data_IF_488381441615
#
_entry.id   IF_488381441615
#
_cell.length_a   1.000
_cell.length_b   1.000
_cell.length_c   1.000
_cell.angle_alpha   90.00
_cell.angle_beta   90.00
_cell.angle_gamma   90.00
#
_symmetry.space_group_name_H-M   'P 1'
#
loop_
_entity.id
_entity.type
_entity.pdbx_description
1 polymer ?
#
# COMPACT_ATOMS: atom_id res chain seq x y z
N UNK A 1 20.75 11.54 -5.73
CA UNK A 1 19.80 12.90 -5.57
C UNK A 1 20.40 13.32 -4.60
N UNK A 2 20.36 14.84 -4.51
CA UNK A 2 20.11 16.16 -3.54
C UNK A 2 18.98 15.94 -2.79
N UNK A 3 18.68 15.65 -1.37
CA UNK A 3 17.31 16.22 -0.78
C UNK A 3 17.05 17.37 -0.11
N UNK A 4 18.37 17.19 0.87
CA UNK A 4 18.57 19.05 1.57
C UNK A 4 20.12 19.24 0.84
N UNK A 5 20.35 19.94 2.02
CA UNK A 5 22.48 20.41 1.77
C UNK A 5 23.27 19.48 2.55
N UNK A 6 22.90 18.42 3.49
CA UNK A 6 23.20 17.19 4.23
C UNK A 6 22.41 15.61 3.84
N UNK A 7 21.51 15.87 3.18
CA UNK A 7 20.74 14.31 2.94
C UNK A 7 20.94 14.23 1.35
N UNK A 8 20.60 12.97 0.98
CA UNK A 8 21.08 12.61 -0.46
C UNK A 8 19.97 11.05 -0.22
N UNK A 9 19.67 11.20 -1.67
CA UNK A 9 18.77 9.79 -2.29
C UNK A 9 19.93 8.93 -2.93
N UNK A 10 20.25 7.70 -1.90
CA UNK A 10 21.37 6.40 -2.87
C UNK A 10 20.55 5.25 -3.12
N UNK A 11 19.14 5.44 -3.59
CA UNK A 11 18.79 4.34 -4.00
C UNK A 11 18.93 3.98 -5.42
N UNK A 12 17.99 2.83 -5.62
CA UNK A 12 17.92 2.28 -6.96
C UNK A 12 16.69 2.39 -7.44
N UNK A 13 16.50 2.15 -8.67
CA UNK A 13 15.06 1.74 -9.51
C UNK A 13 15.30 -0.06 -10.12
N UNK A 14 14.28 -0.61 -9.74
CA UNK A 14 14.36 -1.83 -10.18
C UNK A 14 13.00 -1.76 -11.81
N UNK A 15 13.50 -2.19 -12.70
CA UNK A 15 12.34 -2.47 -13.92
C UNK A 15 12.42 -3.70 -14.53
N UNK A 16 12.76 -4.66 -13.77
CA UNK A 16 12.54 -6.25 -14.09
C UNK A 16 11.86 -6.63 -13.49
N UNK A 17 11.43 -5.85 -12.13
CA UNK A 17 10.24 -6.79 -11.19
C UNK A 17 8.93 -6.85 -12.08
N UNK A 18 8.11 -7.49 -12.40
CA UNK A 18 6.74 -7.23 -12.65
C UNK A 18 5.74 -7.69 -11.15
N UNK A 19 6.16 -8.81 -10.56
CA UNK A 19 4.90 -9.10 -9.27
C UNK A 19 5.71 -8.60 -7.90
N UNK A 20 5.53 -8.10 -7.62
CA UNK A 20 5.87 -7.27 -5.97
C UNK A 20 5.16 -7.83 -5.24
N UNK A 21 6.13 -8.77 -3.94
CA UNK A 21 5.73 -9.23 -2.99
C UNK A 21 5.05 -10.63 -3.62
N UNK A 22 5.28 -10.83 -4.70
CA UNK A 22 4.49 -11.94 -5.14
C UNK A 22 2.94 -12.12 -5.37
N UNK A 23 2.40 -10.70 -5.83
CA UNK A 23 0.80 -10.87 -5.78
C UNK A 23 0.73 -9.60 -6.49
N UNK A 24 1.42 -8.28 -6.59
CA UNK A 24 0.92 -6.93 -6.95
C UNK A 24 1.58 -7.03 -8.32
N UNK A 25 0.93 -6.14 -9.43
CA UNK A 25 1.89 -6.35 -10.39
C UNK A 25 1.82 -4.61 -10.63
N UNK A 26 3.28 -4.43 -11.02
CA UNK A 26 4.34 -3.50 -10.85
C UNK A 26 5.04 -2.92 -12.43
N UNK A 27 4.00 -2.80 -13.32
CA UNK A 27 4.15 -2.66 -14.89
C UNK A 27 5.31 -1.69 -14.96
N UNK A 28 5.16 -0.67 -14.41
CA UNK A 28 6.26 0.22 -13.68
C UNK A 28 7.17 0.29 -13.37
N UNK A 29 7.89 -1.07 -12.84
CA UNK A 29 8.79 -1.30 -11.89
C UNK A 29 8.79 -0.86 -10.38
N UNK A 30 9.96 -0.96 -9.64
CA UNK A 30 9.79 -0.55 -8.20
C UNK A 30 11.06 0.63 -8.02
N UNK A 31 11.02 1.17 -6.98
CA UNK A 31 11.93 2.13 -6.30
C UNK A 31 12.60 1.75 -4.56
N UNK A 32 13.58 1.25 -5.07
CA UNK A 32 13.87 0.80 -3.23
C UNK A 32 14.68 2.20 -2.94
N UNK A 33 14.59 2.73 -1.96
CA UNK A 33 15.20 4.30 -1.32
C UNK A 33 16.04 3.72 -0.33
N UNK A 34 16.94 4.51 -0.36
CA UNK A 34 17.77 4.80 0.57
C UNK A 34 18.70 5.71 1.00
N UNK A 35 19.05 6.34 1.86
CA UNK A 35 19.33 7.52 2.19
C UNK A 35 20.86 8.17 3.00
N UNK A 36 21.38 8.77 2.60
CA UNK A 36 23.18 9.18 3.24
C UNK A 36 22.76 10.57 3.62
N UNK A 37 23.00 10.51 4.93
CA UNK A 37 22.97 12.15 6.19
C UNK A 37 24.53 12.04 6.30
N UNK A 38 24.92 13.20 5.41
CA UNK A 38 26.44 13.71 6.02
C UNK A 38 26.58 14.78 6.96
N UNK A 39 27.32 14.18 7.75
CA UNK A 39 27.42 15.65 9.10
C UNK A 39 28.88 15.05 9.92
N UNK A 40 29.07 15.66 11.47
CA UNK A 40 30.58 14.83 11.76
C UNK A 40 29.92 13.31 11.74
N UNK A 41 28.94 13.14 12.20
CA UNK A 41 28.87 11.46 12.29
C UNK A 41 27.50 11.04 10.85
N UNK A 42 28.23 9.93 9.95
CA UNK A 42 27.45 9.88 8.53
C UNK A 42 26.55 8.77 9.12
N UNK A 43 24.86 8.99 8.84
CA UNK A 43 24.01 7.64 8.85
C UNK A 43 23.68 7.31 7.32
N UNK A 44 23.46 6.30 7.52
CA UNK A 44 22.89 5.33 5.87
C UNK A 44 21.29 4.95 6.79
N UNK A 45 20.65 5.22 6.01
CA UNK A 45 18.99 5.33 6.30
C UNK A 45 18.52 4.18 5.53
N UNK A 46 18.27 2.55 5.83
CA UNK A 46 17.97 1.53 5.23
C UNK A 46 18.86 1.19 3.77
N UNK A 47 18.70 -0.38 3.58
CA UNK A 47 19.42 -0.47 2.22
C UNK A 47 18.38 -0.88 0.98
N UNK A 48 18.71 -1.68 0.48
CA UNK A 48 17.46 -1.88 -0.95
C UNK A 48 17.92 -3.40 -0.74
N UNK A 49 16.79 -3.77 -1.98
CA UNK A 49 16.84 -5.52 -2.52
C UNK A 49 18.19 -5.95 -2.95
N UNK A 50 18.37 -7.22 -2.64
CA UNK A 50 19.30 -7.47 -2.66
C UNK A 50 19.67 -7.58 -3.75
N UNK A 51 19.00 -8.00 -5.10
CA UNK A 51 19.54 -7.74 -7.15
C UNK A 51 20.35 -6.60 -6.97
N UNK A 52 20.35 -5.61 -6.23
CA UNK A 52 20.94 -4.18 -6.07
C UNK A 52 22.11 -3.88 -5.33
N UNK A 53 21.87 -4.33 -4.57
CA UNK A 53 23.26 -4.67 -2.97
C UNK A 53 25.06 -3.26 -4.02
N UNK A 54 25.17 -4.51 -5.10
CA UNK A 54 26.45 -3.36 -5.28
C UNK A 54 25.87 -2.02 -5.86
N UNK A 55 25.32 -1.71 -6.83
CA UNK A 55 24.39 -0.80 -7.56
C UNK A 55 24.56 0.54 -6.66
N UNK A 56 23.44 -0.15 -5.53
CA UNK A 56 23.20 0.54 -4.16
C UNK A 56 25.00 1.22 -3.56
N UNK A 57 25.42 0.00 -3.10
CA UNK A 57 27.12 0.87 -2.36
C UNK A 57 27.56 1.55 -3.24
N UNK A 58 27.98 1.49 -4.68
CA UNK A 58 28.53 2.38 -5.59
C UNK A 58 27.61 3.69 -5.44
N UNK A 59 26.43 3.98 -5.02
CA UNK A 59 25.15 4.94 -5.05
C UNK A 59 26.28 5.82 -3.46
N UNK A 60 26.01 5.29 -2.66
CA UNK A 60 26.22 5.97 -1.12
C UNK A 60 27.85 6.11 -1.26
N UNK A 61 29.09 5.13 -1.69
CA UNK A 61 30.27 5.47 -1.95
C UNK A 61 30.12 6.96 -2.60
N UNK A 62 29.96 7.44 -3.72
CA UNK A 62 29.97 8.33 -4.42
C UNK A 62 29.35 9.56 -3.51
N UNK A 63 28.20 9.44 -3.04
CA UNK A 63 28.02 10.61 -1.66
C UNK A 63 28.84 10.28 -0.41
N UNK A 64 29.36 9.11 -0.20
CA UNK A 64 30.69 9.16 0.88
C UNK A 64 31.92 10.00 0.42
N UNK A 65 32.14 10.27 -0.70
CA UNK A 65 33.36 10.90 -1.17
C UNK A 65 35.11 10.05 -0.47
N UNK A 66 34.79 9.13 -0.10
CA UNK A 66 35.82 8.88 0.69
C UNK A 66 35.71 8.80 2.09
N UNK A 67 34.67 9.45 2.93
CA UNK A 67 34.36 9.33 3.79
C UNK A 67 33.78 7.75 4.90
N UNK A 68 33.78 7.87 6.22
CA UNK A 68 33.46 6.25 6.49
C UNK A 68 32.08 6.38 7.13
N UNK A 69 31.04 5.83 6.57
CA UNK A 69 29.44 5.77 7.92
C UNK A 69 29.94 5.89 8.97
N UNK A 70 29.21 6.04 10.19
CA UNK A 70 29.35 5.80 11.48
C UNK A 70 28.67 4.72 11.58
N UNK A 71 26.87 4.81 11.10
CA UNK A 71 25.63 4.32 11.81
C UNK A 71 25.17 3.76 10.16
N UNK A 72 24.17 2.72 10.28
CA UNK A 72 23.11 1.85 9.62
C UNK A 72 22.03 2.09 10.33
N UNK A 73 21.45 3.20 10.18
CA UNK A 73 19.68 3.10 10.71
C UNK A 73 18.54 2.50 9.88
N UNK A 74 18.72 1.00 10.62
CA UNK A 74 17.39 0.17 9.53
C UNK A 74 15.87 0.55 10.35
N UNK A 75 14.95 0.88 9.68
CA UNK A 75 13.64 1.43 10.03
C UNK A 75 12.79 0.34 9.93
N UNK A 76 13.01 -0.73 8.95
CA UNK A 76 12.24 -2.05 8.37
C UNK A 76 12.98 -2.94 8.05
N UNK A 77 12.47 -3.89 8.17
CA UNK A 77 13.61 -5.48 7.94
C UNK A 77 12.72 -6.45 7.12
N UNK A 78 11.96 -5.67 6.21
CA UNK A 78 11.87 -6.38 4.42
C UNK A 78 12.58 -6.73 4.14
N UNK A 79 13.09 -7.74 3.00
CA UNK A 79 13.72 -8.02 2.60
C UNK A 79 14.54 -6.50 1.39
N UNK A 80 13.85 -5.99 0.76
CA UNK A 80 13.73 -4.91 -0.22
C UNK A 80 14.53 -3.85 0.31
N UNK A 81 14.56 -3.67 1.81
CA UNK A 81 15.22 -2.68 2.75
C UNK A 81 15.92 -3.44 3.50
N UNK A 82 16.58 -4.33 3.31
CA UNK A 82 17.33 -4.74 5.06
C UNK A 82 18.58 -5.86 4.10
N UNK A 83 18.24 -6.45 2.58
CA UNK A 83 19.37 -7.75 2.18
C UNK A 83 21.03 -7.52 2.52
N UNK A 84 20.89 -6.20 2.10
CA UNK A 84 21.96 -5.82 1.80
C UNK A 84 22.95 -4.88 3.60
N UNK A 85 22.24 -5.70 4.35
CA UNK A 85 23.39 -5.15 5.98
C UNK A 85 24.35 -6.00 5.66
N UNK A 86 23.99 -7.47 5.46
CA UNK A 86 25.75 -8.17 5.47
C UNK A 86 26.54 -7.54 4.58
N UNK A 87 26.03 -7.26 3.41
CA UNK A 87 27.11 -6.43 2.49
C UNK A 87 27.64 -5.12 2.82
N UNK A 88 26.68 -4.30 3.24
CA UNK A 88 27.25 -2.65 3.68
C UNK A 88 28.19 -2.89 5.02
N UNK A 89 28.09 -4.20 6.26
CA UNK A 89 28.85 -4.42 6.80
C UNK A 89 30.45 -5.15 6.69
N UNK A 90 30.36 -5.93 5.67
CA UNK A 90 31.58 -6.69 4.72
C UNK A 90 32.59 -5.08 4.43
N UNK A 91 32.19 -4.05 3.96
CA UNK A 91 32.39 -3.53 3.33
C UNK A 91 33.00 -1.93 4.39
N UNK A 92 32.06 -1.79 5.01
CA UNK A 92 32.03 -1.13 6.14
C UNK A 92 32.40 -1.63 7.96
N UNK A 93 33.19 -2.71 8.40
CA UNK A 93 33.03 -2.93 9.21
C UNK A 93 32.97 -2.63 10.71
N UNK A 94 33.08 -1.63 10.41
CA UNK A 94 33.24 -0.26 12.32
C UNK A 94 31.77 0.22 12.42
N UNK A 95 30.56 0.21 11.18
CA UNK A 95 29.18 0.96 11.60
C UNK A 95 28.90 0.32 12.25
N UNK A 96 28.03 0.99 13.18
CA UNK A 96 27.11 0.50 14.42
C UNK A 96 25.64 0.43 13.93
N UNK A 97 24.74 -0.60 13.93
CA UNK A 97 23.52 -0.93 13.47
C UNK A 97 22.57 -0.08 14.64
N UNK A 98 22.04 0.90 14.26
CA UNK A 98 20.36 1.41 15.29
C UNK A 98 19.48 1.14 14.66
N UNK A 99 18.69 0.49 15.00
CA UNK A 99 17.50 -0.13 15.03
C UNK A 99 16.67 -0.38 16.44
N UNK A 100 15.08 -1.18 16.20
CA UNK A 100 14.41 -0.87 17.47
C UNK A 100 14.69 -2.57 18.29
N UNK A 101 14.30 -2.66 18.89
CA UNK A 101 14.71 -4.04 19.58
C UNK A 101 14.14 -5.57 19.21
N UNK A 102 13.11 -5.18 18.94
CA UNK A 102 12.22 -5.81 17.66
C UNK A 102 12.60 -6.47 16.59
N UNK A 103 13.44 -5.13 15.86
CA UNK A 103 14.12 -5.34 14.27
C UNK A 103 15.23 -6.49 14.44
N UNK A 104 15.94 -5.63 15.63
CA UNK A 104 17.08 -6.79 15.97
C UNK A 104 17.24 -7.85 16.40
N UNK A 105 15.69 -8.55 16.84
CA UNK A 105 15.34 -9.89 16.95
C UNK A 105 14.96 -10.47 15.65
N UNK A 106 14.52 -9.91 14.41
CA UNK A 106 14.15 -10.15 13.22
C UNK A 106 15.29 -10.59 12.43
N UNK A 107 16.27 -9.35 12.33
CA UNK A 107 17.72 -9.32 12.19
C UNK A 107 18.19 -11.13 12.50
N UNK A 108 18.08 -11.07 13.52
CA UNK A 108 18.56 -12.74 13.88
C UNK A 108 18.25 -13.39 13.04
N UNK A 109 16.75 -13.59 13.10
CA UNK A 109 16.36 -14.53 11.87
C UNK A 109 16.58 -14.52 10.16
N UNK A 110 17.43 -13.37 9.40
CA UNK A 110 17.30 -13.22 8.37
C UNK A 110 19.09 -13.36 8.11
N UNK A 111 19.82 -12.99 9.75
CA UNK A 111 21.15 -12.65 9.60
C UNK A 111 22.22 -13.45 10.76
N UNK A 112 23.27 -14.08 10.40
CA UNK A 112 23.94 -14.67 11.59
C UNK A 112 24.90 -13.56 11.71
N UNK A 113 24.56 -12.90 12.38
CA UNK A 113 25.41 -11.74 12.73
C UNK A 113 26.32 -12.35 13.60
N UNK A 114 27.90 -12.06 13.27
CA UNK A 114 28.71 -12.47 14.60
C UNK A 114 28.67 -10.97 15.72
N UNK A 115 29.16 -11.62 16.92
CA UNK A 115 29.03 -10.70 18.23
C UNK A 115 29.94 -9.19 18.22
N UNK A 116 30.60 -9.19 16.59
CA UNK A 116 31.51 -7.99 16.66
C UNK A 116 30.86 -6.68 16.42
N UNK A 117 29.54 -7.16 15.54
CA UNK A 117 28.39 -6.00 15.22
C UNK A 117 28.02 -5.34 16.73
N UNK A 118 28.14 -4.05 16.39
CA UNK A 118 27.88 -2.95 17.09
C UNK A 118 26.33 -2.47 17.10
N UNK A 119 25.28 -3.20 17.77
CA UNK A 119 24.32 -2.63 18.37
C UNK A 119 23.62 -1.54 18.62
N UNK A 120 22.98 -0.31 18.45
CA UNK A 120 21.99 0.67 19.20
C UNK A 120 20.42 0.53 18.99
N UNK A 121 19.73 -0.33 20.53
CA UNK A 121 18.91 -0.19 20.19
C UNK A 121 17.97 1.21 20.32
N UNK A 122 17.50 1.73 19.69
CA UNK A 122 16.80 3.12 19.46
C UNK A 122 15.74 2.60 20.56
N UNK A 123 15.02 3.50 21.20
CA UNK A 123 14.39 3.87 21.92
C UNK A 123 13.18 4.59 21.28
N UNK A 124 11.51 4.40 21.15
CA UNK A 124 10.93 5.30 21.22
C UNK A 124 11.04 6.44 21.75
N UNK A 125 10.32 7.93 20.85
CA UNK A 125 10.97 9.37 21.27
C UNK A 125 12.13 9.21 21.80
N UNK A 126 13.73 8.14 21.22
CA UNK A 126 15.12 8.76 21.72
C UNK A 126 15.63 9.28 20.38
N UNK A 127 16.97 10.31 20.78
CA UNK A 127 17.03 10.81 19.92
C UNK A 127 18.71 10.21 19.63
N UNK A 128 19.37 10.00 18.20
CA UNK A 128 20.90 10.22 18.14
C UNK A 128 21.74 11.28 17.06
N UNK A 129 22.32 12.32 17.78
CA UNK A 129 23.06 13.00 17.79
C UNK A 129 23.86 12.82 16.45
N UNK A 130 23.98 13.05 15.03
CA UNK A 130 25.01 13.27 14.07
C UNK A 130 26.09 14.61 14.27
N UNK A 131 25.59 15.49 14.31
CA UNK A 131 26.51 16.99 14.72
C UNK A 131 25.11 17.55 14.62
N UNK A 132 24.83 18.81 13.62
CA UNK A 132 23.72 19.54 13.29
C UNK A 132 22.45 18.58 12.92
N UNK A 133 22.61 17.63 12.69
CA UNK A 133 21.81 16.69 12.08
C UNK A 133 20.75 16.04 13.45
N UNK A 134 20.49 15.79 13.87
CA UNK A 134 19.41 14.90 15.09
C UNK A 134 18.47 13.94 14.43
N UNK A 135 18.49 13.02 14.80
CA UNK A 135 17.44 11.47 14.29
C UNK A 135 16.57 11.14 15.58
N UNK A 136 15.31 11.43 15.84
CA UNK A 136 14.37 11.36 16.33
C UNK A 136 13.59 9.92 15.72
N UNK A 137 13.56 8.85 17.10
CA UNK A 137 13.12 7.48 16.63
C UNK A 137 11.41 7.46 16.87
N UNK A 138 10.59 7.45 16.02
CA UNK A 138 9.09 7.13 16.48
C UNK A 138 8.29 5.54 15.96
N UNK A 139 8.52 5.21 16.83
CA UNK A 139 7.85 3.80 16.64
C UNK A 139 6.74 3.94 15.76
N UNK A 140 6.44 2.92 14.51
CA UNK A 140 5.18 2.58 13.89
C UNK A 140 4.41 1.44 13.67
N UNK A 141 4.74 0.52 14.82
CA UNK A 141 4.31 -1.03 14.82
C UNK A 141 3.10 -1.37 14.30
N UNK A 142 2.91 -2.53 13.21
CA UNK A 142 2.50 -2.78 11.83
C UNK A 142 1.87 -1.46 11.10
N UNK A 143 2.84 -0.75 10.73
CA UNK A 143 2.99 0.15 9.68
C UNK A 143 4.34 0.02 8.96
N UNK A 144 4.01 -1.39 8.10
CA UNK A 144 3.41 -2.62 8.43
C UNK A 144 3.51 -3.88 8.90
N UNK A 145 4.69 -3.71 9.01
CA UNK A 145 5.23 -5.00 10.29
C UNK A 145 5.24 -4.10 11.88
N UNK A 146 5.65 -5.07 12.47
CA UNK A 146 5.98 -5.20 14.12
C UNK A 146 6.71 -4.23 14.39
N UNK A 147 8.32 -4.27 13.74
CA UNK A 147 9.19 -4.02 14.03
C UNK A 147 9.26 -2.30 13.80
N UNK A 148 8.38 -1.34 13.04
CA UNK A 148 8.75 -0.50 11.93
C UNK A 148 9.01 0.32 12.58
N UNK A 149 9.95 1.47 12.48
CA UNK A 149 9.86 3.09 13.19
C UNK A 149 9.90 3.40 12.28
N UNK A 150 9.74 5.20 12.33
CA UNK A 150 9.88 6.44 11.74
C UNK A 150 11.01 7.06 11.98
N UNK A 151 11.86 7.98 11.43
CA UNK A 151 13.19 8.75 11.76
C UNK A 151 12.75 10.12 11.74
N UNK A 152 12.79 10.91 12.27
CA UNK A 152 12.31 12.66 12.32
C UNK A 152 13.62 13.06 12.48
N UNK A 153 14.16 13.36 10.97
CA UNK A 153 15.19 14.69 11.16
C UNK A 153 14.93 15.91 11.40
N UNK A 154 15.67 16.37 12.86
CA UNK A 154 15.00 17.59 12.93
C UNK A 154 15.66 19.27 12.75
N UNK A 155 16.82 18.93 12.14
CA UNK A 155 17.51 20.13 11.43
C UNK A 155 16.80 20.70 10.65
N UNK A 156 16.65 19.91 9.19
CA UNK A 156 16.33 20.02 8.02
C UNK A 156 14.37 19.34 8.17
N UNK A 157 14.43 18.72 8.60
CA UNK A 157 12.58 18.93 8.68
C UNK A 157 12.35 17.50 8.23
N UNK A 158 13.00 16.46 8.26
CA UNK A 158 12.92 15.41 6.88
C UNK A 158 12.29 14.31 8.21
N UNK A 159 11.03 13.87 7.23
CA UNK A 159 11.07 12.57 7.89
C UNK A 159 11.13 11.42 6.90
N UNK A 160 11.78 10.42 7.66
CA UNK A 160 12.04 8.82 6.82
C UNK A 160 11.33 8.09 7.03
N UNK A 161 9.98 8.09 6.52
CA UNK A 161 8.21 7.17 6.99
C UNK A 161 8.73 5.71 6.51
N UNK A 162 9.51 4.73 6.49
CA UNK A 162 9.63 3.86 6.11
C UNK A 162 8.66 3.74 4.87
N UNK A 163 8.30 1.80 5.31
CA UNK A 163 6.82 2.14 3.69
C UNK A 163 5.63 3.39 3.60
N UNK A 164 5.38 3.67 5.02
CA UNK A 164 4.90 5.24 4.95
C UNK A 164 4.81 6.28 3.58
N UNK A 165 3.96 6.79 3.01
CA UNK A 165 3.85 7.19 1.81
C UNK A 165 4.30 6.97 0.42
N UNK A 166 4.73 5.62 0.66
CA UNK A 166 5.36 5.06 -0.36
C UNK A 166 4.50 4.42 -1.61
N UNK A 167 4.69 3.97 -2.72
CA UNK A 167 4.11 4.08 -4.23
C UNK A 167 4.71 2.62 -4.68
N UNK A 168 4.29 2.18 -5.59
CA UNK A 168 4.65 1.34 -6.37
C UNK A 168 5.20 2.03 -7.80
N UNK A 169 5.62 1.87 -8.29
CA UNK A 169 6.47 2.09 -9.36
C UNK A 169 8.15 3.16 -9.35
N UNK A 170 8.74 2.44 -10.40
CA UNK A 170 10.26 3.51 -10.78
C UNK A 170 10.24 4.68 -10.31
N UNK A 171 10.87 5.43 -10.46
CA UNK A 171 11.16 7.05 -9.51
C UNK A 171 10.98 7.93 -11.57
N UNK A 172 11.41 7.47 -12.20
CA UNK A 172 11.57 7.87 -13.78
C UNK A 172 10.18 7.17 -14.42
N UNK A 173 9.43 6.50 -14.25
CA UNK A 173 7.64 6.37 -14.52
C UNK A 173 7.37 7.53 -14.23
N UNK A 174 6.43 7.81 -15.28
CA UNK A 174 5.28 9.15 -15.20
C UNK A 174 3.96 8.04 -15.04
N UNK A 175 3.60 8.65 -13.74
CA UNK A 175 2.25 7.96 -13.07
C UNK A 175 1.87 8.93 -12.27
N UNK A 176 0.21 9.30 -11.87
CA UNK A 176 0.02 9.79 -10.59
C UNK A 176 -0.09 8.69 -9.76
N UNK A 177 0.99 9.62 -8.46
CA UNK A 177 1.20 9.63 -7.21
C UNK A 177 0.11 8.71 -6.11
N UNK A 178 -1.23 9.17 -6.30
CA UNK A 178 -2.41 9.16 -5.88
C UNK A 178 -2.64 7.69 -6.22
N UNK A 179 -3.09 7.23 -7.06
CA UNK A 179 -3.40 5.91 -7.83
C UNK A 179 -2.93 4.61 -7.51
N UNK A 180 -0.84 4.81 -7.93
CA UNK A 180 -0.09 3.58 -7.36
C UNK A 180 0.00 3.54 -5.80
N UNK A 181 -0.04 4.97 -4.96
CA UNK A 181 0.55 5.63 -3.64
C UNK A 181 -1.24 4.26 -2.99
N UNK A 182 -2.60 4.82 -3.61
CA UNK A 182 -3.82 3.73 -2.93
C UNK A 182 -3.63 2.38 -3.08
N UNK A 183 -3.24 1.72 -4.31
CA UNK A 183 -2.91 0.24 -4.79
C UNK A 183 -2.04 0.00 -4.18
N UNK A 184 -0.79 0.65 -3.42
CA UNK A 184 -0.06 0.41 -2.10
C UNK A 184 -0.52 0.51 -1.02
N UNK A 185 -1.09 1.49 -0.68
CA UNK A 185 -1.45 1.34 1.10
C UNK A 185 -2.28 0.33 1.15
N UNK A 186 -3.76 0.20 0.01
CA UNK A 186 -4.91 -0.64 0.66
C UNK A 186 -3.99 -2.01 0.60
N UNK A 187 -3.46 -1.93 -0.64
CA UNK A 187 -2.96 -4.01 -0.26
C UNK A 187 -2.41 -4.50 0.63
N UNK A 188 -1.12 -2.98 1.40
CA UNK A 188 0.12 -3.66 1.61
C UNK A 188 -0.51 -3.56 3.20
N UNK A 189 -0.78 -1.88 3.48
CA UNK A 189 -0.68 -1.26 4.71
C UNK A 189 -2.53 -1.19 5.35
N UNK A 190 -3.46 -1.41 4.35
CA UNK A 190 -5.01 -1.15 4.41
C UNK A 190 -5.78 -1.53 5.92
N UNK A 191 -4.93 -3.11 6.67
CA UNK A 191 -5.53 -3.65 7.73
C UNK A 191 -5.02 -2.90 8.48
N UNK A 192 -4.78 -2.39 8.81
CA UNK A 192 -3.75 -1.58 10.07
C UNK A 192 -3.98 0.03 9.78
N UNK A 193 -5.22 0.45 9.23
CA UNK A 193 -5.46 1.91 9.70
C UNK A 193 -5.75 2.62 11.09
N UNK A 194 -5.91 1.87 12.06
CA UNK A 194 -5.79 2.51 13.22
C UNK A 194 -4.19 2.89 13.33
N UNK A 195 -3.36 1.74 13.90
CA UNK A 195 -1.75 2.19 14.05
C UNK A 195 -1.18 3.46 12.83
N UNK A 196 -1.75 3.49 11.63
CA UNK A 196 -1.54 4.76 10.63
C UNK A 196 -2.32 5.81 11.66
N UNK A 197 -3.28 5.89 11.73
CA UNK A 197 -4.44 6.50 12.25
C UNK A 197 -3.48 7.28 13.97
N UNK A 198 -2.69 6.32 14.51
CA UNK A 198 -1.83 6.72 15.75
C UNK A 198 -0.42 7.33 15.53
N UNK A 199 0.31 6.92 13.97
CA UNK A 199 1.28 7.49 13.43
C UNK A 199 0.97 9.06 12.83
N UNK A 200 0.00 9.16 12.76
CA UNK A 200 -0.61 10.71 11.90
C UNK A 200 -0.42 11.71 12.70
N UNK A 201 -1.45 11.07 14.26
CA UNK A 201 -1.33 12.08 15.49
C UNK A 201 -0.37 11.95 15.72
N UNK A 202 0.67 11.03 16.15
CA UNK A 202 2.14 11.88 16.29
C UNK A 202 3.00 12.45 15.48
N UNK A 203 2.60 12.42 13.74
CA UNK A 203 3.52 13.23 13.53
C UNK A 203 2.77 14.63 12.86
N UNK A 204 1.65 14.76 13.22
CA UNK A 204 1.06 16.45 13.62
C UNK A 204 1.68 17.18 14.53
N UNK A 205 2.46 16.76 15.28
CA UNK A 205 2.93 17.68 16.49
C UNK A 205 4.01 17.72 15.87
N UNK A 206 5.27 17.54 14.65
CA UNK A 206 6.06 17.73 13.95
C UNK A 206 6.27 18.20 13.33
N UNK A 207 6.68 19.60 12.81
CA UNK A 207 7.20 20.63 11.31
C UNK A 207 7.71 19.68 10.31
N UNK A 208 7.25 18.81 9.80
CA UNK A 208 7.58 18.24 8.65
C UNK A 208 7.58 19.21 7.54
N UNK A 209 8.65 19.26 6.97
CA UNK A 209 8.89 19.73 5.30
C UNK A 209 9.10 18.80 3.75
N UNK A 210 9.64 17.64 4.66
CA UNK A 210 10.11 16.72 3.45
C UNK A 210 9.95 15.67 4.05
N UNK A 211 9.07 14.30 3.03
CA UNK A 211 8.80 12.90 3.39
C UNK A 211 9.78 12.35 2.32
N UNK A 212 10.72 11.10 3.43
CA UNK A 212 10.89 10.31 2.35
C UNK A 212 11.18 8.95 2.60
N UNK A 213 10.18 8.32 1.62
CA UNK A 213 9.60 7.15 2.18
C UNK A 213 10.71 5.88 1.26
N UNK A 214 10.28 4.47 1.81
CA UNK A 214 11.12 3.42 1.33
C UNK A 214 11.17 3.36 -0.54
N UNK A 215 9.40 3.45 -0.73
CA UNK A 215 9.40 3.16 -2.13
C UNK A 215 9.01 4.78 -2.65
N UNK A 216 8.86 4.98 -4.12
CA UNK A 216 8.50 6.41 -4.64
C UNK A 216 9.28 7.76 -4.48
N UNK A 217 8.58 8.41 -5.09
CA UNK A 217 9.52 9.80 -5.16
C UNK A 217 9.82 10.89 -3.28
N UNK A 218 10.70 11.60 -2.77
CA UNK A 218 10.87 11.88 -1.85
C UNK A 218 9.46 13.38 -2.06
N UNK A 219 8.50 13.57 -1.12
CA UNK A 219 7.46 14.64 -1.14
C UNK A 219 7.87 15.32 -0.44
N UNK A 220 8.05 17.08 -1.42
CA UNK A 220 8.22 18.38 -0.90
C UNK A 220 7.27 19.42 -0.82
N UNK A 221 6.24 19.10 -1.86
CA UNK A 221 5.82 20.23 -2.02
C UNK A 221 4.10 19.50 -1.39
N UNK A 222 3.41 20.45 -1.21
CA UNK A 222 1.73 19.93 -0.71
C UNK A 222 1.44 18.60 -0.01
N UNK A 223 2.79 18.91 1.34
CA UNK A 223 2.14 17.35 1.99
C UNK A 223 0.93 17.42 2.56
N UNK A 224 0.26 18.13 2.72
CA UNK A 224 -1.27 18.53 3.61
C UNK A 224 -2.39 17.36 2.25
N UNK A 225 -1.96 17.19 1.14
CA UNK A 225 -2.74 16.46 0.12
C UNK A 225 -2.11 14.79 0.79
N UNK A 226 -0.94 14.52 0.46
CA UNK A 226 -0.53 13.20 0.96
C UNK A 226 -0.99 12.37 2.13
N UNK A 227 -0.33 13.64 3.53
CA UNK A 227 -1.35 13.36 4.70
C UNK A 227 -2.95 13.51 4.71
N UNK A 228 -3.51 13.93 3.89
CA UNK A 228 -4.76 13.98 3.84
C UNK A 228 -5.61 12.67 3.07
N UNK A 229 -4.75 12.12 2.12
CA UNK A 229 -5.34 11.00 1.42
C UNK A 229 -4.99 10.06 3.16
N UNK A 230 -3.73 9.61 3.46
CA UNK A 230 -3.59 8.69 4.42
C UNK A 230 -4.53 8.62 5.18
N UNK A 231 -4.99 10.04 6.13
CA UNK A 231 -6.28 9.98 6.53
C UNK A 231 -7.05 9.40 6.09
N UNK A 232 -7.70 9.76 5.13
CA UNK A 232 -8.66 9.19 4.73
C UNK A 232 -8.68 7.23 4.21
N UNK A 233 -7.53 7.23 4.09
CA UNK A 233 -7.62 5.71 3.74
C UNK A 233 -7.77 4.75 5.23
N UNK A 234 -7.08 5.43 5.81
CA UNK A 234 -6.94 4.76 7.10
C UNK A 234 -7.45 4.67 8.14
N UNK A 235 -8.65 6.04 8.17
CA UNK A 235 -10.02 5.93 8.43
C UNK A 235 -11.00 5.37 7.78
N UNK A 236 -10.77 4.36 6.77
CA UNK A 236 -12.06 3.96 6.15
C UNK A 236 -12.67 4.60 5.13
N UNK A 237 -12.70 6.15 5.38
CA UNK A 237 -13.58 6.95 4.46
C UNK A 237 -13.64 6.50 3.46
N UNK A 238 -14.57 6.87 1.97
CA UNK A 238 -14.55 6.81 0.71
C UNK A 238 -13.95 8.11 0.40
N UNK A 239 -12.76 7.84 -0.14
CA UNK A 239 -11.85 8.94 -1.06
C UNK A 239 -12.48 10.12 -1.99
N UNK A 240 -14.02 9.39 -2.46
CA UNK A 240 -14.87 9.83 -3.58
C UNK A 240 -16.14 9.47 -3.61
N UNK A 241 -17.07 10.00 -4.01
CA UNK A 241 -18.62 9.52 -4.76
C UNK A 241 -18.04 8.70 -6.28
N UNK A 242 -18.75 7.41 -5.99
CA UNK A 242 -19.23 6.38 -7.25
C UNK A 242 -19.24 5.39 -6.50
N UNK A 243 -19.27 4.20 -8.17
CA UNK A 243 -19.45 3.03 -7.86
C UNK A 243 -18.53 2.17 -8.54
N UNK A 244 -17.63 1.42 -7.79
CA UNK A 244 -17.19 0.33 -8.06
C UNK A 244 -18.35 -1.27 -8.83
N UNK A 245 -18.08 -1.59 -10.14
CA UNK A 245 -18.65 -2.81 -10.68
C UNK A 245 -17.78 -3.80 -11.05
N UNK A 246 -17.62 -4.82 -9.91
CA UNK A 246 -17.18 -5.98 -10.09
C UNK A 246 -17.56 -6.78 -10.44
N UNK A 247 -17.33 -7.90 -11.16
CA UNK A 247 -17.86 -9.18 -12.07
C UNK A 247 -16.96 -10.14 -12.23
N UNK A 248 -17.65 -11.02 -12.14
CA UNK A 248 -17.01 -12.46 -12.64
C UNK A 248 -18.40 -13.36 -13.29
N UNK A 249 -17.89 -13.55 -14.53
CA UNK A 249 -18.96 -14.34 -15.60
C UNK A 249 -18.06 -15.33 -16.51
N UNK A 250 -18.89 -16.65 -16.44
CA UNK A 250 -18.68 -17.47 -17.23
C UNK A 250 -18.70 -17.70 -18.26
N UNK A 251 -20.09 -17.26 -18.95
CA UNK A 251 -20.25 -17.20 -20.67
C UNK A 251 -20.98 -15.88 -21.05
N UNK A 252 -20.53 -14.84 -20.46
CA UNK A 252 -20.83 -13.33 -20.68
C UNK A 252 -22.53 -12.65 -20.14
N UNK A 253 -23.20 -13.73 -19.21
CA UNK A 253 -24.47 -13.36 -19.37
C UNK A 253 -24.86 -12.43 -18.21
N UNK A 254 -23.71 -13.00 -16.89
CA UNK A 254 -23.38 -12.22 -15.73
C UNK A 254 -22.43 -10.69 -16.30
N UNK A 255 -21.75 -10.47 -16.96
CA UNK A 255 -20.70 -9.63 -17.67
C UNK A 255 -22.00 -8.74 -18.05
N UNK A 256 -23.03 -9.32 -18.98
CA UNK A 256 -23.78 -8.35 -19.85
C UNK A 256 -24.69 -7.17 -18.86
N UNK A 257 -24.97 -8.11 -18.00
CA UNK A 257 -25.52 -7.24 -16.50
C UNK A 257 -24.80 -6.34 -16.25
N UNK A 258 -23.37 -6.81 -15.67
CA UNK A 258 -22.74 -5.87 -15.29
C UNK A 258 -22.35 -4.58 -15.64
N UNK A 259 -22.67 -4.75 -17.38
CA UNK A 259 -21.93 -3.59 -18.17
C UNK A 259 -23.14 -2.80 -18.32
N UNK A 260 -24.14 -3.24 -18.54
CA UNK A 260 -25.36 -2.31 -18.52
C UNK A 260 -25.79 -1.69 -17.48
N UNK A 261 -25.85 -2.38 -16.00
CA UNK A 261 -26.04 -1.33 -14.97
C UNK A 261 -24.80 0.24 -14.84
N UNK A 262 -23.31 -0.67 -15.44
CA UNK A 262 -22.33 -0.02 -15.21
C UNK A 262 -22.61 1.52 -16.46
N UNK A 263 -23.48 1.53 -17.69
CA UNK A 263 -23.99 2.28 -18.20
C UNK A 263 -24.92 3.49 -17.79
N UNK A 264 -25.93 2.42 -17.25
CA UNK A 264 -27.34 3.20 -16.76
C UNK A 264 -26.61 4.21 -15.51
N UNK A 265 -25.49 3.95 -14.56
CA UNK A 265 -25.25 5.05 -14.05
C UNK A 265 -23.98 5.78 -14.55
N UNK A 266 -23.63 5.60 -15.65
CA UNK A 266 -22.62 6.35 -16.27
C UNK A 266 -23.66 7.86 -17.12
N UNK A 267 -24.63 7.34 -17.18
CA UNK A 267 -26.06 7.99 -17.94
C UNK A 267 -26.82 9.35 -16.65
N UNK A 268 -26.54 9.00 -15.36
CA UNK A 268 -26.91 9.72 -14.58
C UNK A 268 -25.81 10.40 -13.72
N UNK A 269 -24.42 10.25 -14.49
CA UNK A 269 -23.28 11.07 -14.33
C UNK A 269 -22.46 10.51 -13.54
N UNK A 270 -22.72 9.65 -12.40
CA UNK A 270 -22.16 8.76 -11.53
C UNK A 270 -20.62 8.18 -12.26
N UNK A 271 -19.35 8.53 -11.62
CA UNK A 271 -18.42 8.05 -11.71
C UNK A 271 -18.48 6.14 -11.42
N UNK A 272 -18.14 5.56 -12.57
CA UNK A 272 -18.31 3.99 -12.60
C UNK A 272 -16.84 3.74 -12.83
N UNK A 273 -15.95 2.60 -12.25
CA UNK A 273 -14.73 1.72 -12.38
C UNK A 273 -15.13 0.37 -12.31
N UNK A 274 -15.19 -0.12 -13.63
CA UNK A 274 -15.68 -1.79 -14.20
C UNK A 274 -14.57 -2.64 -13.98
N UNK A 275 -14.65 -3.63 -13.36
CA UNK A 275 -13.34 -4.98 -13.35
C UNK A 275 -14.14 -6.07 -13.76
N UNK A 276 -13.51 -6.98 -14.64
CA UNK A 276 -13.68 -8.25 -15.05
C UNK A 276 -12.23 -9.23 -14.08
N UNK A 277 -13.29 -9.42 -13.13
CA UNK A 277 -11.93 -10.50 -11.88
C UNK A 277 -11.69 -11.08 -12.68
N UNK A 278 -11.74 -11.95 -13.46
CA UNK A 278 -10.92 -12.91 -14.38
C UNK A 278 -9.71 -12.51 -14.95
N UNK A 279 -9.47 -11.20 -14.85
CA UNK A 279 -8.72 -10.48 -16.37
C UNK A 279 -7.66 -9.46 -15.82
N UNK A 280 -8.63 -8.67 -15.27
CA UNK A 280 -8.27 -7.28 -14.84
C UNK A 280 -7.41 -7.66 -13.86
N UNK A 281 -6.50 -6.26 -13.19
CA UNK A 281 -5.81 -6.33 -12.07
C UNK A 281 -6.67 -6.62 -10.56
N UNK A 282 -6.62 -7.54 -9.94
CA UNK A 282 -7.54 -7.71 -8.62
C UNK A 282 -6.77 -6.95 -7.21
N UNK A 283 -5.43 -5.75 -7.25
CA UNK A 283 -5.17 -5.22 -6.85
C UNK A 283 -5.47 -3.61 -7.05
N UNK A 284 -5.77 -3.28 -8.42
CA UNK A 284 -6.65 -2.24 -8.75
C UNK A 284 -7.90 -1.96 -8.41
N UNK A 285 -8.20 -3.04 -8.56
CA UNK A 285 -9.92 -3.39 -8.06
C UNK A 285 -10.44 -3.59 -6.95
N UNK A 286 -9.11 -3.87 -5.51
CA UNK A 286 -9.21 -4.01 -4.31
C UNK A 286 -9.34 -1.95 -4.26
N UNK A 287 -7.95 -1.29 -5.05
CA UNK A 287 -7.62 -0.05 -4.48
C UNK A 287 -9.33 0.77 -4.48
N UNK A 288 -9.38 0.39 -5.98
CA UNK A 288 -10.78 1.28 -6.43
C UNK A 288 -12.13 1.20 -5.32
N UNK A 289 -12.07 -0.18 -5.16
CA UNK A 289 -13.17 -0.77 -3.84
C UNK A 289 -13.34 0.16 -2.68
N UNK A 290 -11.67 0.43 -2.17
CA UNK A 290 -11.81 1.29 -0.92
C UNK A 290 -12.01 2.72 -1.60
N UNK A 291 -11.50 3.47 -2.89
CA UNK A 291 -11.67 4.63 -3.39
C UNK A 291 -12.89 5.20 -3.32
N UNK A 292 -13.85 4.11 -3.76
CA UNK A 292 -15.34 4.60 -4.38
C UNK A 292 -16.53 4.14 -3.06
N UNK A 293 -17.30 4.72 -3.08
CA UNK A 293 -18.42 4.93 -1.64
C UNK A 293 -19.55 3.57 -1.77
N UNK A 294 -19.27 3.04 -3.14
CA UNK A 294 -20.64 2.31 -3.49
C UNK A 294 -19.55 1.05 -4.44
N UNK A 295 -20.21 -0.47 -3.87
CA UNK A 295 -19.81 -1.16 -5.26
C UNK A 295 -21.02 -2.19 -5.68
N UNK A 296 -20.49 -2.68 -7.17
CA UNK A 296 -21.92 -4.00 -7.34
C UNK A 296 -20.51 -4.73 -6.96
N UNK A 297 -20.94 -6.17 -6.44
CA UNK A 297 -20.63 -7.53 -7.20
C UNK A 297 -21.48 -8.41 -7.66
N UNK A 298 -20.97 -8.39 -9.55
CA UNK A 298 -21.83 -9.17 -9.72
C UNK A 298 -21.23 -10.68 -10.39
N UNK A 299 -21.91 -11.97 -10.18
CA UNK A 299 -21.40 -13.16 -9.97
C UNK A 299 -22.19 -14.11 -10.49
N UNK A 300 -21.93 -15.30 -11.20
CA UNK A 300 -22.92 -16.28 -11.41
C UNK A 300 -22.83 -17.56 -9.99
N UNK A 301 -23.30 -17.77 -9.81
CA UNK A 301 -23.37 -19.28 -8.95
C UNK A 301 -22.88 -20.63 -9.74
N UNK A 302 -21.57 -20.99 -8.94
CA UNK A 302 -20.90 -21.89 -8.99
C UNK A 302 -20.39 -23.06 -8.54
N UNK A 303 -20.35 -24.66 -8.67
CA UNK A 303 -20.70 -25.38 -7.35
C UNK A 303 -21.12 -25.33 -6.49
N UNK A 304 -22.99 -24.65 -6.39
CA UNK A 304 -23.74 -24.29 -5.34
C UNK A 304 -22.64 -23.43 -4.37
N UNK A 305 -22.09 -22.34 -4.69
CA UNK A 305 -21.00 -21.00 -3.82
C UNK A 305 -21.12 -20.39 -5.30
N UNK A 306 -19.73 -19.49 -5.36
CA UNK A 306 -19.69 -18.41 -6.27
C UNK A 306 -18.14 -18.70 -7.22
N UNK A 307 -18.26 -18.01 -8.15
CA UNK A 307 -16.99 -18.13 -8.75
C UNK A 307 -15.68 -17.85 -7.89
N UNK A 308 -14.52 -18.36 -8.19
CA UNK A 308 -13.43 -18.38 -7.55
C UNK A 308 -12.61 -17.16 -7.42
N UNK A 309 -13.16 -16.02 -8.96
CA UNK A 309 -12.03 -15.01 -8.30
C UNK A 309 -13.36 -14.08 -7.68
N UNK A 310 -14.80 -13.98 -7.51
CA UNK A 310 -15.36 -13.06 -7.06
C UNK A 310 -15.22 -13.66 -5.45
N UNK A 311 -14.85 -14.89 -5.40
CA UNK A 311 -14.85 -15.48 -3.78
C UNK A 311 -13.00 -14.70 -3.10
N UNK A 312 -12.01 -14.81 -3.63
CA UNK A 312 -11.42 -14.19 -3.60
C UNK A 312 -11.12 -13.14 -3.47
N UNK A 313 -11.70 -12.21 -4.29
CA UNK A 313 -11.94 -10.24 -4.19
C UNK A 313 -12.72 -10.38 -2.84
N UNK A 314 -13.47 -11.07 -2.82
CA UNK A 314 -14.17 -10.81 -1.21
C UNK A 314 -13.36 -11.17 0.04
N UNK A 315 -12.53 -12.06 0.02
CA UNK A 315 -11.69 -12.34 1.08
C UNK A 315 -10.75 -11.29 1.56
N UNK A 316 -9.69 -10.48 0.22
CA UNK A 316 -9.42 -9.56 0.21
C UNK A 316 -10.01 -8.54 0.40
N UNK A 317 -11.04 -8.18 0.56
CA UNK A 317 -11.48 -6.91 0.62
C UNK A 317 -12.18 -6.98 2.53
N UNK A 318 -12.32 -8.17 2.77
CA UNK A 318 -12.15 -8.60 4.31
C UNK A 318 -11.32 -8.48 4.93
N UNK A 319 -10.58 -9.05 4.66
CA UNK A 319 -9.03 -9.35 5.44
C UNK A 319 -8.94 -7.70 5.56
N UNK A 320 -8.81 -6.90 4.20
CA UNK A 320 -8.31 -5.60 4.26
C UNK A 320 -9.37 -4.07 5.08
N UNK A 321 -10.12 -4.94 6.10
CA UNK A 321 -10.98 -4.52 6.79
C UNK A 321 -11.98 -3.01 5.82
N UNK A 322 -12.47 -4.07 5.06
CA UNK A 322 -13.15 -3.22 3.74
C UNK A 322 -14.78 -2.66 5.00
N UNK A 323 -14.88 -1.59 4.53
CA UNK A 323 -16.12 -1.14 5.69
C UNK A 323 -16.35 0.63 5.19
N UNK A 324 -17.68 0.96 5.65
CA UNK A 324 -18.13 2.54 5.83
C UNK A 324 -18.40 2.21 4.04
N UNK A 325 -19.08 1.37 3.59
CA UNK A 325 -19.44 1.25 2.03
C UNK A 325 -20.92 0.65 2.02
N UNK A 326 -21.84 1.02 0.95
CA UNK A 326 -22.91 0.53 0.39
C UNK A 326 -23.10 -0.69 -0.70
N UNK A 327 -22.79 -1.81 -0.79
CA UNK A 327 -22.69 -3.05 -1.65
C UNK A 327 -24.44 -3.47 -2.02
N UNK A 328 -24.30 -3.49 -3.50
CA UNK A 328 -25.35 -4.55 -4.00
C UNK A 328 -24.97 -5.83 -4.61
N UNK A 329 -26.00 -6.15 -5.53
CA UNK A 329 -25.50 -7.91 -5.57
C UNK A 329 -26.35 -7.77 -7.16
N UNK A 330 -25.47 -8.38 -7.91
CA UNK A 330 -26.25 -9.05 -9.14
C UNK A 330 -26.03 -10.76 -9.15
N UNK A 331 -26.93 -11.27 -9.35
CA UNK A 331 -26.34 -13.10 -8.98
C UNK A 331 -27.25 -13.67 -10.39
N UNK A 332 -26.48 -14.99 -10.65
CA UNK A 332 -27.01 -15.19 -12.00
C UNK A 332 -26.72 -16.73 -11.64
N UNK A 333 -27.87 -17.87 -12.26
CA UNK A 333 -27.79 -18.81 -11.75
C UNK A 333 -28.96 -19.45 -12.69
N UNK A 334 -28.88 -20.92 -13.49
CA UNK A 334 -29.95 -21.68 -14.49
C UNK A 334 -30.68 -22.25 -13.72
N UNK A 335 -30.67 -22.43 -12.69
CA UNK A 335 -32.24 -23.22 -11.74
C UNK A 335 -31.78 -23.07 -10.38
N UNK A 336 -30.55 -22.51 -9.30
CA UNK A 336 -30.36 -22.33 -7.97
C UNK A 336 -29.94 -21.10 -8.15
N UNK A 337 -30.04 -19.90 -8.44
CA UNK A 337 -29.34 -18.69 -8.09
C UNK A 337 -29.22 -18.70 -6.36
N UNK A 338 -28.19 -18.72 -6.35
CA UNK A 338 -27.20 -18.80 -4.53
C UNK A 338 -26.65 -17.59 -4.42
N UNK A 339 -25.98 -17.15 -5.11
CA UNK A 339 -24.83 -16.06 -5.41
C UNK A 339 -24.68 -14.94 -4.86
N UNK A 340 -25.80 -14.35 -4.44
CA UNK A 340 -26.20 -12.96 -3.82
C UNK A 340 -26.44 -13.09 -2.07
N UNK A 341 -26.90 -13.98 -2.03
CA UNK A 341 -26.84 -15.03 -0.41
C UNK A 341 -25.19 -15.11 -0.08
N UNK A 342 -24.49 -15.86 -0.75
CA UNK A 342 -23.53 -16.46 -0.56
C UNK A 342 -22.07 -14.92 -0.33
N UNK A 343 -22.21 -14.25 -1.64
CA UNK A 343 -21.10 -13.07 -1.43
C UNK A 343 -21.66 -12.39 0.01
N UNK A 344 -23.09 -11.70 -0.03
CA UNK A 344 -23.77 -11.20 1.56
C UNK A 344 -23.23 -11.53 2.15
N UNK A 345 -23.12 -12.87 2.76
CA UNK A 345 -22.63 -13.53 3.88
C UNK A 345 -21.47 -13.36 4.41
N UNK A 346 -20.43 -13.50 3.19
CA UNK A 346 -18.94 -13.03 3.38
C UNK A 346 -18.82 -11.83 4.29
N UNK A 347 -19.71 -10.64 3.92
CA UNK A 347 -19.40 -9.55 4.39
C UNK A 347 -19.71 -9.68 6.45
N UNK A 348 -20.39 -10.69 6.53
CA UNK A 348 -20.92 -10.59 8.31
C UNK A 348 -20.54 -10.22 9.19
N UNK A 349 -19.01 -10.39 9.15
CA UNK A 349 -17.97 -9.50 9.89
C UNK A 349 -17.58 -8.20 9.80
N UNK A 350 -17.94 -8.08 8.47
CA UNK A 350 -17.16 -6.23 8.16
C UNK A 350 -18.43 -5.13 8.99
N UNK A 351 -17.61 -4.02 9.23
CA UNK A 351 -17.93 -3.25 9.98
C UNK A 351 -19.32 -2.10 9.33
N UNK A 352 -19.97 -1.37 9.03
CA UNK A 352 -20.55 0.07 8.96
C UNK A 352 -20.69 -0.88 7.22
N UNK A 353 -21.19 -1.99 6.79
CA UNK A 353 -21.53 -2.34 5.46
C UNK A 353 -22.64 -2.33 5.10
N UNK A 354 -23.67 -1.71 4.31
CA UNK A 354 -24.91 -1.18 4.23
C UNK A 354 -25.39 -1.69 3.06
N UNK A 355 -26.35 -2.60 2.63
CA UNK A 355 -26.37 -3.65 1.27
C UNK A 355 -27.83 -2.68 0.64
N UNK A 356 -27.61 -2.55 -0.58
CA UNK A 356 -28.90 -2.15 -1.72
C UNK A 356 -29.90 -3.24 -1.15
N UNK A 357 -31.31 -2.30 -1.44
CA UNK A 357 -32.46 -3.28 -0.93
C UNK A 357 -32.91 -4.28 -1.91
N UNK A 358 -32.53 -3.95 -3.46
CA UNK A 358 -32.36 -5.18 -4.34
C UNK A 358 -31.59 -6.04 -4.75
N UNK A 359 -31.65 -7.25 -4.36
CA UNK A 359 -30.51 -7.72 -5.50
C UNK A 359 -31.33 -8.47 -6.64
N UNK A 360 -30.49 -8.26 -7.70
CA UNK A 360 -31.02 -8.23 -9.12
C UNK A 360 -30.74 -9.91 -9.63
N UNK A 361 -31.54 -10.77 -9.57
CA UNK A 361 -31.84 -12.21 -10.31
C UNK A 361 -31.57 -12.71 -11.47
N UNK A 362 -30.79 -13.45 -12.34
CA UNK A 362 -30.21 -13.49 -13.65
C UNK A 362 -30.86 -14.86 -13.21
N UNK A 363 -31.80 -15.51 -14.47
CA UNK A 363 -31.84 -16.55 -14.78
C UNK A 363 -31.12 -17.17 -16.01
N UNK A 364 -30.40 -17.34 -16.34
CA UNK A 364 -29.22 -17.68 -17.47
C UNK A 364 -29.03 -16.08 -17.89
N UNK A 365 -29.48 -15.75 -19.20
CA UNK A 365 -29.36 -14.41 -19.87
C UNK A 365 -30.68 -13.29 -19.29
N UNK A 366 -30.19 -12.09 -19.48
CA UNK A 366 -30.71 -11.04 -19.18
C UNK A 366 -32.21 -11.09 -19.75
N UNK A 367 -33.05 -10.19 -19.59
CA UNK A 367 -34.84 -10.21 -20.19
C UNK A 367 -35.27 -8.40 -19.95
N UNK A 368 -36.13 -8.28 -20.49
CA UNK A 368 -36.56 -6.96 -19.87
C UNK A 368 -36.90 -6.40 -18.71
N UNK A 369 -37.38 -7.65 -18.04
CA UNK A 369 -37.78 -7.08 -16.77
C UNK A 369 -36.29 -7.10 -15.75
N UNK A 370 -35.41 -7.74 -16.23
CA UNK A 370 -34.13 -7.19 -15.46
C UNK A 370 -33.71 -6.56 -15.80
N UNK A 371 -33.71 -5.38 -16.86
CA UNK A 371 -33.66 -4.47 -17.28
C UNK A 371 -34.12 -2.97 -16.50
N UNK A 372 -35.35 -3.41 -16.39
CA UNK A 372 -35.47 -2.86 -15.38
C UNK A 372 -35.48 -2.38 -13.91
N UNK A 373 -35.14 -3.65 -13.19
CA UNK A 373 -34.18 -3.96 -12.02
C UNK A 373 -33.40 -3.56 -12.37
N UNK A 374 -32.61 -3.59 -13.16
CA UNK A 374 -31.08 -2.35 -12.91
C UNK A 374 -31.25 -1.20 -12.91
N UNK A 375 -32.05 -0.45 -13.91
CA UNK A 375 -32.26 0.92 -13.53
C UNK A 375 -32.57 1.63 -12.55
N UNK A 376 -33.85 0.79 -11.85
CA UNK A 376 -34.10 1.06 -10.37
C UNK A 376 -33.10 0.97 -9.59
N UNK A 377 -31.44 -0.48 -9.46
CA UNK A 377 -30.92 -0.65 -8.53
C UNK A 377 -29.66 0.91 -9.20
N UNK A 378 -29.67 1.00 -10.41
CA UNK A 378 -29.30 2.39 -11.03
C UNK A 378 -29.58 3.47 -10.17
N UNK A 379 -30.77 3.81 -10.11
CA UNK A 379 -31.59 4.96 -9.31
C UNK A 379 -30.75 5.10 -7.91
N UNK A 380 -31.09 3.79 -7.42
CA UNK A 380 -30.50 3.59 -5.59
C UNK A 380 -29.35 3.94 -5.78
N UNK A 381 -28.13 3.72 -6.62
CA UNK A 381 -26.60 3.65 -6.53
C UNK A 381 -26.27 4.82 -6.68
N UNK A 382 -26.89 6.08 -7.66
CA UNK A 382 -26.67 7.30 -8.28
C UNK A 382 -26.13 8.55 -7.22
#
# INVERSE_FOLDING_TARGET
MKVTDGIFYVGVNDHEVEIFEGQYRVPNGMAYNSYVILDEKIAVMDTVDEAFGQQWLANVEEVLQGRRPDYLVVQHMEPDHSANILLFLEKYPEVQIVSTPQAFKMMGQFYSLDGSVKQIPAANGGELVLGEHKLNFVYAPMVHWPEVMMTYESADKVLFSADGFGKFGALDAEEDWADEARRYYIGIVGKYGAQVQNVLKKAAALDIRVICPLHGPVLRENLEYYIGLYDTWSSYEPESEGVVVAYASVYGNTRAAALYLAEELRKKGTRVAVYDLGKDDMAAALADAFRYSRMVLACNTYNMSINPFMHDFIIRLVEHSYQKRKVAFIENGSWAPAAGKVMRGMFEKSRDITFADNVVTLMSSMKPENEEQLKALAEELA
#
